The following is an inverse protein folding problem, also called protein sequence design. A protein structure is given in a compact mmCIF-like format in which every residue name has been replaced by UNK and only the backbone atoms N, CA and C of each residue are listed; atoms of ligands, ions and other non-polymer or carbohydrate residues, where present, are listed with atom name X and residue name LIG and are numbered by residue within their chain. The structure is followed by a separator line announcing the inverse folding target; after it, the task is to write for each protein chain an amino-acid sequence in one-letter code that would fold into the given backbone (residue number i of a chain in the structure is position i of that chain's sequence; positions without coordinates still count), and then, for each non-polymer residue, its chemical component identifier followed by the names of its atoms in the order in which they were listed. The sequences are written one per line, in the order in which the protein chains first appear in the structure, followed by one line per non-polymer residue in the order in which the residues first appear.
data_IF_667287056194
#
_entry.id   IF_667287056194
#
_cell.length_a   1.000
_cell.length_b   1.000
_cell.length_c   1.000
_cell.angle_alpha   90.00
_cell.angle_beta   90.00
_cell.angle_gamma   90.00
#
_symmetry.space_group_name_H-M   'P 1'
#
loop_
_entity.id
_entity.type
_entity.pdbx_description
1 polymer ?
#
# COMPACT_ATOMS: atom_id res chain seq x y z
N UNK A 1 -23.09 13.05 16.34
CA UNK A 1 -22.14 11.14 16.43
C UNK A 1 -22.08 10.51 14.67
N UNK A 2 -21.37 10.34 14.30
CA UNK A 2 -21.61 10.00 12.48
C UNK A 2 -21.88 8.21 12.74
N UNK A 3 -22.65 7.57 12.48
CA UNK A 3 -23.29 6.43 13.23
C UNK A 3 -22.90 5.40 11.99
N UNK A 4 -21.86 5.50 10.94
CA UNK A 4 -20.95 4.95 10.09
C UNK A 4 -19.80 5.91 9.66
N UNK A 5 -18.77 5.58 10.46
CA UNK A 5 -17.51 5.64 10.39
C UNK A 5 -17.00 4.88 9.03
N UNK A 6 -16.59 5.32 7.93
CA UNK A 6 -16.21 4.59 6.53
C UNK A 6 -15.01 4.04 7.55
N UNK A 7 -15.45 2.76 7.60
CA UNK A 7 -13.61 2.13 7.16
C UNK A 7 -12.65 1.35 6.57
N UNK A 8 -11.79 1.81 6.67
CA UNK A 8 -10.82 1.81 5.59
C UNK A 8 -9.91 1.03 6.55
N UNK A 9 -9.21 0.09 5.41
CA UNK A 9 -8.16 -0.56 5.14
C UNK A 9 -6.69 -0.24 4.36
N UNK A 10 -5.73 -0.09 5.49
CA UNK A 10 -4.52 -0.22 5.37
C UNK A 10 -3.67 -0.91 4.99
N UNK A 11 -2.87 -1.27 3.81
CA UNK A 11 -1.94 -1.70 3.24
C UNK A 11 -0.61 -1.20 2.91
N UNK A 12 0.24 -1.97 3.70
CA UNK A 12 2.05 -1.68 3.56
C UNK A 12 2.73 -2.26 2.34
N UNK A 13 2.79 -1.57 0.76
CA UNK A 13 3.00 -2.27 -0.14
C UNK A 13 4.45 -1.82 -0.33
N UNK A 14 5.59 -2.90 -0.61
CA UNK A 14 6.99 -2.68 -0.49
C UNK A 14 7.61 -2.78 -2.26
N UNK A 15 7.62 -1.66 -2.83
CA UNK A 15 8.02 -2.11 -4.50
C UNK A 15 9.94 -2.26 -4.54
N UNK A 16 10.79 -2.68 -5.08
CA UNK A 16 12.00 -2.58 -5.57
C UNK A 16 11.96 -1.45 -6.70
N UNK A 17 12.83 -0.35 -6.30
CA UNK A 17 13.06 0.62 -7.36
C UNK A 17 14.00 0.26 -8.71
N UNK A 18 14.31 0.84 -9.61
CA UNK A 18 15.13 0.13 -10.48
C UNK A 18 16.46 0.55 -10.23
N UNK A 19 16.03 1.98 -9.62
CA UNK A 19 18.04 2.28 -8.98
C UNK A 19 18.25 1.55 -7.87
N UNK A 20 17.56 0.33 -8.03
CA UNK A 20 18.43 -0.43 -6.64
C UNK A 20 17.99 -0.41 -5.01
N UNK A 21 16.89 0.84 -5.10
CA UNK A 21 16.15 1.07 -3.69
C UNK A 21 15.04 0.02 -3.38
N UNK A 22 14.54 -0.05 -1.51
CA UNK A 22 13.20 -0.30 -1.72
C UNK A 22 12.25 0.87 -1.44
N UNK A 23 11.30 0.58 -2.23
CA UNK A 23 10.44 2.06 -1.58
C UNK A 23 9.26 1.32 -0.90
N UNK A 24 8.90 1.72 0.26
CA UNK A 24 7.76 1.31 0.69
C UNK A 24 6.62 2.51 0.74
N UNK A 25 5.40 2.23 0.82
CA UNK A 25 4.04 2.83 0.21
C UNK A 25 2.81 2.47 1.37
N UNK A 26 2.29 3.66 2.12
CA UNK A 26 1.09 3.24 2.81
C UNK A 26 -0.11 3.60 1.91
N UNK A 27 -1.22 2.41 1.63
CA UNK A 27 -2.41 2.63 0.86
C UNK A 27 -3.09 2.18 1.63
N UNK A 28 -4.33 3.39 1.50
CA UNK A 28 -5.43 3.02 2.12
C UNK A 28 -6.53 2.76 0.89
N UNK A 29 -7.30 1.79 1.07
CA UNK A 29 -8.55 1.16 0.66
C UNK A 29 -10.01 1.07 1.61
N UNK A 30 -11.24 1.59 1.23
CA UNK A 30 -12.54 0.57 1.17
C UNK A 30 -12.56 -0.95 1.63
N UNK A 31 -12.01 -1.22 0.39
CA UNK A 31 -12.18 -3.04 0.56
C UNK A 31 -11.23 -3.47 1.09
N UNK A 32 -11.35 -4.33 1.86
CA UNK A 32 -10.23 -5.34 2.39
C UNK A 32 -9.29 -6.00 1.46
N UNK A 33 -9.94 -6.28 -0.26
CA UNK A 33 -8.93 -6.84 -0.71
C UNK A 33 -7.85 -5.94 -1.54
N UNK A 34 -6.88 -6.57 -1.37
CA UNK A 34 -5.63 -5.81 -1.95
C UNK A 34 -5.22 -7.01 -3.61
N UNK A 35 -6.28 -5.87 -4.25
CA UNK A 35 -5.99 -6.39 -5.91
C UNK A 35 -4.78 -6.22 -6.86
N UNK A 36 -4.32 -6.85 -7.78
CA UNK A 36 -3.08 -6.55 -8.81
C UNK A 36 -3.32 -5.31 -9.48
N UNK A 37 -4.40 -4.50 -9.26
CA UNK A 37 -4.63 -3.42 -10.13
C UNK A 37 -4.52 -2.51 -9.32
N UNK A 38 -4.95 -2.27 -7.81
CA UNK A 38 -4.20 -1.45 -6.91
C UNK A 38 -2.79 -1.44 -6.51
N UNK A 39 -2.41 -2.82 -6.40
CA UNK A 39 -0.81 -2.48 -6.23
C UNK A 39 -0.35 -1.86 -7.49
N UNK A 40 -0.46 -1.72 -8.34
CA UNK A 40 -0.24 -1.01 -9.84
C UNK A 40 -0.62 0.27 -9.57
N UNK A 41 -1.53 0.67 -9.30
CA UNK A 41 -2.03 1.79 -8.90
C UNK A 41 -1.13 3.32 -8.21
N UNK A 42 -0.92 2.10 -7.13
CA UNK A 42 0.04 2.70 -6.16
C UNK A 42 1.63 2.88 -6.53
N UNK A 43 2.05 1.47 -7.41
CA UNK A 43 3.24 2.00 -7.89
C UNK A 43 2.94 3.26 -8.93
N UNK A 44 2.07 3.59 -9.81
CA UNK A 44 2.06 4.38 -10.41
C UNK A 44 2.49 5.65 -9.86
N UNK A 45 1.45 5.71 -8.73
CA UNK A 45 1.14 7.26 -7.72
C UNK A 45 2.76 7.39 -7.25
N UNK A 46 3.51 6.39 -7.15
CA UNK A 46 4.92 6.91 -6.71
C UNK A 46 5.95 6.95 -7.54
N UNK A 47 5.52 7.15 -8.72
CA UNK A 47 6.58 7.02 -10.04
C UNK A 47 7.12 6.00 -10.07
N UNK A 48 6.78 5.08 -9.75
CA UNK A 48 7.61 3.66 -10.04
C UNK A 48 6.58 3.44 -11.59
N UNK A 49 7.69 2.72 -12.02
CA UNK A 49 7.56 2.13 -13.83
C UNK A 49 6.47 0.74 -13.62
N UNK A 50 6.15 0.30 -14.80
CA UNK A 50 4.56 -0.52 -14.46
C UNK A 50 5.74 -1.97 -14.51
N UNK A 51 7.04 -2.00 -14.58
CA UNK A 51 8.05 -3.07 -14.60
C UNK A 51 8.75 -3.67 -12.75
N UNK A 52 8.00 -2.47 -12.11
CA UNK A 52 7.97 -2.46 -10.39
C UNK A 52 8.02 -4.17 -10.08
N UNK A 53 9.01 -4.70 -9.60
CA UNK A 53 8.68 -5.87 -9.04
C UNK A 53 8.18 -5.94 -7.12
N UNK A 54 7.16 -6.26 -7.09
CA UNK A 54 6.29 -6.08 -5.87
C UNK A 54 7.28 -7.30 -5.08
N UNK A 55 7.61 -7.07 -3.72
CA UNK A 55 8.30 -7.42 -2.84
C UNK A 55 7.38 -8.77 -2.38
N UNK A 56 7.99 -9.99 -1.63
CA UNK A 56 6.93 -10.96 -1.74
C UNK A 56 5.72 -10.21 -0.51
N UNK A 57 4.87 -11.19 -0.94
CA UNK A 57 4.09 -11.16 0.20
C UNK A 57 4.57 -11.27 1.90
N UNK A 58 5.71 -11.64 2.48
CA UNK A 58 6.50 -11.39 3.47
C UNK A 58 6.18 -9.83 3.69
N UNK A 59 6.43 -8.73 2.65
CA UNK A 59 6.69 -7.44 3.06
C UNK A 59 5.68 -6.82 2.74
N UNK A 60 4.06 -7.45 2.22
CA UNK A 60 2.32 -7.13 2.25
C UNK A 60 2.74 -7.53 3.30
N UNK A 61 2.21 -6.29 4.39
CA UNK A 61 1.82 -6.00 5.46
C UNK A 61 0.17 -5.19 5.23
N UNK A 62 -0.47 -5.90 5.81
CA UNK A 62 -1.58 -5.14 6.62
C UNK A 62 -1.88 -4.65 7.94
N UNK A 63 -2.10 -3.56 7.43
CA UNK A 63 -1.93 -2.16 8.79
C UNK A 63 -3.35 -1.61 9.51
N UNK A 64 -3.17 -1.71 10.47
CA UNK A 64 -4.50 -1.07 11.41
C UNK A 64 -4.13 1.14 11.04
N UNK A 65 -5.09 1.87 11.11
CA UNK A 65 -5.31 2.85 10.45
C UNK A 65 -4.17 3.50 12.20
N UNK A 66 -4.38 3.30 13.23
CA UNK A 66 -3.56 3.81 14.45
C UNK A 66 -1.99 3.39 13.93
N UNK A 67 -1.41 2.61 13.19
CA UNK A 67 -0.08 2.29 12.80
C UNK A 67 0.14 2.80 11.27
N UNK A 68 -0.51 2.93 10.38
CA UNK A 68 -0.35 3.57 9.17
C UNK A 68 -0.24 5.49 9.56
N UNK A 69 -0.96 5.67 10.62
CA UNK A 69 -0.89 7.13 11.29
C UNK A 69 0.50 8.01 11.67
N UNK A 70 0.93 6.56 12.30
CA UNK A 70 2.33 6.82 13.31
C UNK A 70 3.92 6.52 12.68
N UNK A 71 3.25 5.93 11.16
CA UNK A 71 4.35 6.07 10.44
C UNK A 71 4.80 6.87 9.06
N UNK A 72 3.82 7.42 9.26
CA UNK A 72 3.48 9.03 8.49
C UNK A 72 4.60 10.12 8.63
#
# INVERSE_FOLDING_TARGET
MRLFKKKYHYWLLAFVSPNGGIKSVITRYRNKRLTPARILQAALGEGLDTDCVILPPSYLGKMTEEKANTEL
#
